data_IF_827680113479
#
_entry.id   IF_827680113479
#
_cell.length_a   1.000
_cell.length_b   1.000
_cell.length_c   1.000
_cell.angle_alpha   90.00
_cell.angle_beta   90.00
_cell.angle_gamma   90.00
#
_symmetry.space_group_name_H-M   'P 1'
#
loop_
_entity.id
_entity.type
_entity.pdbx_description
1 polymer ?
#
# COMPACT_ATOMS: atom_id res chain seq x y z
N UNK A 1 -21.21 39.74 33.28
CA UNK A 1 -20.34 38.65 33.38
C UNK A 1 -20.58 37.64 32.41
N UNK A 2 -21.99 36.84 32.22
CA UNK A 2 -22.47 35.79 31.83
C UNK A 2 -21.46 35.60 30.50
N UNK A 3 -21.93 36.52 29.15
CA UNK A 3 -21.71 36.99 28.13
C UNK A 3 -19.75 36.52 27.91
N UNK A 4 -18.81 36.75 28.96
CA UNK A 4 -17.90 36.46 28.78
C UNK A 4 -17.52 34.72 28.95
N UNK A 5 -18.42 34.23 30.10
CA UNK A 5 -18.30 32.83 30.24
C UNK A 5 -18.23 32.15 29.11
N UNK A 6 -19.90 32.43 28.28
CA UNK A 6 -19.88 31.63 27.23
C UNK A 6 -19.18 31.75 26.22
N UNK A 7 -17.82 32.75 25.93
CA UNK A 7 -16.91 32.44 24.95
C UNK A 7 -15.78 32.14 25.72
N UNK A 8 -15.64 31.79 27.08
CA UNK A 8 -14.33 31.29 27.39
C UNK A 8 -14.58 29.61 27.19
N UNK A 9 -16.34 29.01 27.01
CA UNK A 9 -16.13 27.38 27.12
C UNK A 9 -16.10 27.35 25.33
N UNK A 10 -16.55 28.67 24.14
CA UNK A 10 -16.33 28.05 23.00
C UNK A 10 -15.11 28.03 22.85
N UNK A 11 -14.24 28.45 22.95
CA UNK A 11 -12.49 28.76 23.15
C UNK A 11 -11.82 27.41 23.48
N UNK A 12 -12.39 26.77 24.52
CA UNK A 12 -11.88 25.19 24.79
C UNK A 12 -11.96 24.14 24.20
N UNK A 13 -13.26 24.47 23.45
CA UNK A 13 -13.48 22.98 22.29
C UNK A 13 -13.00 23.31 21.55
N UNK A 14 -12.17 24.17 20.90
CA UNK A 14 -11.02 23.98 19.85
C UNK A 14 -10.15 23.41 19.77
N UNK A 15 -9.27 22.93 21.24
CA UNK A 15 -8.38 22.35 21.33
C UNK A 15 -8.06 20.73 21.55
N UNK A 16 -9.25 20.30 20.93
CA UNK A 16 -9.19 19.06 21.16
C UNK A 16 -9.08 17.94 20.08
N UNK A 17 -8.07 18.48 18.51
CA UNK A 17 -8.31 17.68 17.67
C UNK A 17 -6.87 17.25 17.31
N UNK A 18 -5.83 16.87 18.42
CA UNK A 18 -4.45 16.28 18.10
C UNK A 18 -5.05 14.97 17.31
N UNK A 19 -4.47 14.81 16.28
CA UNK A 19 -4.69 13.89 15.27
C UNK A 19 -3.85 12.48 16.00
N UNK A 20 -4.61 11.74 16.43
CA UNK A 20 -3.57 10.61 17.39
C UNK A 20 -3.17 9.66 16.23
N UNK A 21 -1.89 10.00 15.80
CA UNK A 21 -1.28 9.02 14.68
C UNK A 21 -1.05 7.53 14.88
N UNK A 22 -2.17 6.52 15.09
CA UNK A 22 -2.56 5.24 14.96
C UNK A 22 -1.16 4.81 14.20
N UNK A 23 -0.52 3.81 15.14
CA UNK A 23 0.11 3.26 14.25
C UNK A 23 -0.10 1.49 14.69
N UNK A 24 0.20 0.68 13.60
CA UNK A 24 -0.86 -0.15 13.40
C UNK A 24 0.72 -1.22 12.43
N UNK A 25 0.94 -2.22 13.80
CA UNK A 25 2.29 -3.42 13.13
C UNK A 25 1.52 -4.36 11.98
N UNK A 26 2.07 -4.92 11.09
CA UNK A 26 1.78 -5.67 10.01
C UNK A 26 1.88 -7.16 10.15
N UNK A 27 2.60 -7.40 11.87
CA UNK A 27 3.54 -8.51 12.29
C UNK A 27 1.92 -8.68 13.40
N UNK A 28 1.55 -8.02 14.02
CA UNK A 28 -0.10 -8.42 14.72
C UNK A 28 -0.85 -8.78 14.15
N UNK A 29 -0.68 -8.34 12.50
CA UNK A 29 -2.82 -8.80 11.58
C UNK A 29 -1.88 -10.25 10.60
N UNK A 30 -0.72 -11.06 10.90
CA UNK A 30 -0.31 -12.07 10.69
C UNK A 30 0.60 -11.53 9.74
N UNK A 31 1.13 -11.17 9.19
CA UNK A 31 1.94 -10.67 8.18
C UNK A 31 3.16 -11.28 9.27
N UNK A 32 4.31 -12.02 7.76
CA UNK A 32 5.66 -13.11 8.23
C UNK A 32 6.58 -12.20 7.41
N UNK A 33 7.42 -12.37 7.93
CA UNK A 33 8.97 -11.33 7.34
C UNK A 33 9.60 -12.49 7.07
N UNK A 34 9.47 -13.71 6.12
CA UNK A 34 10.24 -14.77 5.88
C UNK A 34 10.39 -15.07 4.87
N UNK A 35 10.22 -14.00 3.89
CA UNK A 35 10.59 -14.29 2.34
C UNK A 35 9.82 -15.17 1.31
N UNK A 36 8.70 -16.06 2.06
CA UNK A 36 8.24 -17.20 1.55
C UNK A 36 6.35 -17.43 1.46
N UNK A 37 6.18 -16.68 3.10
CA UNK A 37 4.25 -16.83 3.13
C UNK A 37 3.77 -15.24 2.16
N UNK A 38 3.19 -15.82 1.42
CA UNK A 38 2.06 -14.80 0.78
C UNK A 38 1.73 -13.72 1.90
N UNK A 39 1.50 -12.71 2.01
CA UNK A 39 0.88 -11.92 3.09
C UNK A 39 -0.30 -10.92 2.23
N UNK A 40 -0.67 -10.91 1.46
CA UNK A 40 -1.56 -10.43 0.94
C UNK A 40 -2.78 -10.00 1.59
N UNK A 41 -3.66 -11.05 1.79
CA UNK A 41 -4.54 -10.94 2.81
C UNK A 41 -4.07 -10.10 4.25
N UNK A 42 -3.34 -10.71 4.55
CA UNK A 42 -3.17 -10.51 6.14
C UNK A 42 -3.15 -8.43 5.88
N UNK A 43 -1.99 -8.04 4.73
CA UNK A 43 -1.83 -6.81 4.89
C UNK A 43 -3.17 -6.04 4.18
N UNK A 44 -3.84 -6.53 3.63
CA UNK A 44 -5.14 -6.05 2.99
C UNK A 44 -6.46 -6.26 4.04
N UNK A 45 -6.45 -6.89 5.33
CA UNK A 45 -7.12 -7.13 6.06
C UNK A 45 -6.48 -6.06 7.22
N UNK A 46 -5.70 -5.46 7.23
CA UNK A 46 -4.95 -4.90 8.15
C UNK A 46 -5.44 -2.74 7.68
N UNK A 47 -5.25 -2.90 6.53
CA UNK A 47 -5.39 -1.69 5.83
C UNK A 47 -6.78 -1.77 5.72
N UNK A 48 -7.97 -2.49 5.59
CA UNK A 48 -9.36 -2.35 5.37
C UNK A 48 -9.95 -1.68 6.79
N UNK A 49 -9.31 -2.45 8.06
CA UNK A 49 -9.52 -2.07 9.63
C UNK A 49 -9.14 -0.54 9.66
N UNK A 50 -7.98 -0.66 9.33
CA UNK A 50 -7.31 0.87 9.71
C UNK A 50 -8.27 2.20 8.85
N UNK A 51 -8.59 2.05 7.37
CA UNK A 51 -9.41 2.60 7.05
C UNK A 51 -10.55 2.96 7.83
N UNK A 52 -11.15 1.62 8.10
CA UNK A 52 -12.87 1.47 8.68
C UNK A 52 -12.88 2.43 10.23
N UNK A 53 -11.54 2.33 10.89
CA UNK A 53 -11.33 2.87 12.43
C UNK A 53 -10.88 4.44 12.02
N UNK A 54 -10.55 5.15 11.07
CA UNK A 54 -10.52 6.54 11.48
C UNK A 54 -9.03 7.04 10.25
N UNK A 55 -8.28 5.28 10.30
CA UNK A 55 -7.37 5.58 9.15
C UNK A 55 -5.91 5.67 10.32
N UNK A 56 -4.92 5.75 9.93
CA UNK A 56 -3.37 5.65 10.47
C UNK A 56 -2.50 5.24 9.60
N UNK A 57 -1.11 4.56 10.28
CA UNK A 57 -0.07 4.31 9.45
C UNK A 57 -0.16 2.65 10.15
N UNK A 58 0.20 1.91 8.44
CA UNK A 58 0.71 0.39 8.98
C UNK A 58 2.17 0.26 8.69
N UNK A 59 2.83 -0.38 9.85
CA UNK A 59 4.15 -0.25 9.73
C UNK A 59 4.69 -1.64 9.25
N UNK A 60 5.31 -2.08 8.49
CA UNK A 60 6.70 -2.80 8.08
C UNK A 60 7.55 -3.06 8.41
N UNK A 61 8.33 -3.11 9.21
CA UNK A 61 9.90 -3.16 9.36
C UNK A 61 10.23 -4.58 9.09
N UNK A 62 11.66 -4.59 9.56
CA UNK A 62 13.11 -4.99 8.50
C UNK A 62 12.05 -6.63 8.80
N UNK A 63 12.63 -7.31 7.33
CA UNK A 63 12.58 -8.51 6.75
C UNK A 63 11.69 -8.47 5.53
N UNK A 64 11.32 -9.73 4.76
CA UNK A 64 11.18 -9.74 3.37
C UNK A 64 9.52 -10.18 3.42
N UNK A 65 8.51 -9.19 2.88
CA UNK A 65 7.47 -9.68 2.58
C UNK A 65 6.74 -9.96 1.52
N UNK A 66 6.13 -11.49 1.04
CA UNK A 66 5.94 -11.34 -0.24
C UNK A 66 4.27 -11.06 -0.14
N UNK A 67 3.82 -10.15 -1.19
CA UNK A 67 2.34 -9.90 -1.66
C UNK A 67 2.14 -9.50 -2.93
N UNK A 68 0.65 -10.47 -3.01
CA UNK A 68 0.09 -10.30 -4.11
C UNK A 68 -0.31 -8.58 -4.06
N UNK A 69 -1.05 -8.04 -5.18
CA UNK A 69 -1.90 -6.85 -4.69
C UNK A 69 -2.53 -6.24 -3.70
N UNK A 70 -2.08 -5.09 -3.29
CA UNK A 70 -2.95 -4.47 -1.82
C UNK A 70 -3.50 -3.56 -2.27
N UNK A 71 -4.61 -2.90 -2.11
CA UNK A 71 -5.30 -1.60 -2.45
C UNK A 71 -5.64 -0.58 -0.96
N UNK A 72 -4.55 0.11 -1.23
CA UNK A 72 -4.87 0.90 -0.13
C UNK A 72 -6.15 2.47 0.03
N UNK A 73 -6.39 2.20 1.21
CA UNK A 73 -7.88 3.17 1.69
C UNK A 73 -7.80 4.39 2.02
N UNK A 74 -9.15 4.75 2.25
CA UNK A 74 -8.92 6.34 2.94
C UNK A 74 -8.41 6.20 4.23
N UNK A 75 -7.47 7.79 4.08
CA UNK A 75 -6.50 7.91 5.34
C UNK A 75 -5.88 6.65 6.09
N UNK A 76 -5.07 5.84 4.72
CA UNK A 76 -4.32 4.79 5.17
C UNK A 76 -2.86 5.36 4.80
N UNK A 77 -1.78 5.42 5.73
CA UNK A 77 -0.35 5.81 5.02
C UNK A 77 0.37 4.28 5.17
N UNK A 78 1.00 3.62 4.21
CA UNK A 78 1.85 2.55 4.07
C UNK A 78 2.88 3.10 4.28
N UNK A 79 3.67 2.50 5.83
CA UNK A 79 5.39 2.70 5.93
C UNK A 79 6.10 1.64 5.95
N UNK A 80 7.60 1.73 5.24
CA UNK A 80 8.25 1.03 5.38
C UNK A 80 9.18 1.19 5.88
N UNK A 81 9.84 0.69 7.49
CA UNK A 81 11.02 1.21 7.70
C UNK A 81 12.08 0.88 7.18
N UNK A 82 13.70 1.04 7.96
CA UNK A 82 14.53 0.41 7.05
C UNK A 82 14.83 -1.17 7.26
N UNK A 83 15.14 -1.78 6.00
CA UNK A 83 15.41 -2.96 6.28
C UNK A 83 14.03 -3.97 6.03
N UNK A 84 12.85 -2.67 5.88
CA UNK A 84 11.34 -3.73 5.14
C UNK A 84 11.74 -4.14 3.62
N UNK A 85 11.44 -5.33 3.02
CA UNK A 85 11.56 -5.37 2.04
C UNK A 85 10.26 -5.67 0.98
N UNK A 86 9.27 -5.42 0.48
CA UNK A 86 7.96 -5.30 0.26
C UNK A 86 8.00 -6.56 -0.98
N UNK A 87 7.75 -8.05 -1.34
CA UNK A 87 8.35 -8.77 -2.53
C UNK A 87 6.88 -8.96 -3.58
N UNK A 88 7.13 -8.03 -4.55
CA UNK A 88 5.95 -8.77 -5.46
C UNK A 88 6.16 -10.01 -5.56
N UNK A 89 4.67 -10.96 -5.60
CA UNK A 89 4.66 -12.26 -5.75
C UNK A 89 4.53 -12.22 -7.40
N UNK A 90 5.22 -13.45 -7.59
CA UNK A 90 5.39 -13.84 -8.88
C UNK A 90 4.21 -14.76 -9.74
N UNK A 91 3.19 -15.43 -8.76
CA UNK A 91 2.31 -16.09 -9.14
C UNK A 91 0.64 -14.81 -9.64
N UNK A 92 0.25 -14.91 -10.67
CA UNK A 92 -0.24 -13.91 -11.22
C UNK A 92 -2.05 -13.71 -10.42
N UNK A 93 -2.21 -14.98 -9.91
CA UNK A 93 -3.13 -15.16 -9.52
C UNK A 93 -3.38 -14.56 -8.17
N UNK A 94 -2.67 -14.21 -7.07
CA UNK A 94 -1.99 -13.16 -5.76
C UNK A 94 -2.60 -11.77 -6.40
N UNK A 95 -2.74 -11.18 -7.39
CA UNK A 95 -3.31 -10.04 -8.05
C UNK A 95 -4.48 -9.73 -7.83
N UNK A 96 -5.53 -10.81 -7.93
CA UNK A 96 -7.07 -10.99 -8.61
C UNK A 96 -7.22 -9.90 -9.20
N UNK A 97 -6.39 -9.64 -10.05
CA UNK A 97 -6.79 -8.84 -11.19
C UNK A 97 -6.89 -7.55 -10.77
N UNK A 98 -6.17 -7.45 -10.29
CA UNK A 98 -5.41 -6.08 -9.47
C UNK A 98 -4.80 -5.06 -10.57
N UNK A 99 -4.74 -3.48 -10.97
CA UNK A 99 -3.77 -3.20 -12.01
C UNK A 99 -2.62 -3.34 -11.70
N UNK A 100 -2.30 -3.42 -9.99
CA UNK A 100 -0.57 -3.02 -9.92
C UNK A 100 -0.32 -3.65 -8.43
N UNK A 101 0.87 -3.79 -7.99
CA UNK A 101 0.98 -4.21 -6.39
C UNK A 101 0.68 -3.46 -5.47
N UNK A 102 1.15 -2.23 -5.84
CA UNK A 102 0.19 -1.34 -4.46
C UNK A 102 -0.78 -0.80 -5.66
N UNK A 103 -1.94 -0.57 -4.93
CA UNK A 103 -3.01 0.21 -5.97
C UNK A 103 -4.02 1.15 -5.09
N UNK A 104 -4.55 1.94 -5.60
CA UNK A 104 -5.77 2.35 -4.94
C UNK A 104 -6.45 3.05 -6.25
N UNK A 105 -8.28 3.62 -6.04
CA UNK A 105 -9.17 3.95 -7.05
C UNK A 105 -9.80 4.86 -5.97
N UNK A 106 -10.40 6.22 -6.35
CA UNK A 106 -11.21 7.00 -5.41
C UNK A 106 -10.73 7.26 -4.00
N UNK A 107 -9.52 6.79 -3.28
CA UNK A 107 -8.95 6.65 -1.66
C UNK A 107 -8.90 8.59 -1.77
N UNK A 108 -8.83 8.73 -0.12
CA UNK A 108 -8.52 9.72 -0.43
C UNK A 108 -7.27 10.34 1.03
N UNK A 109 -6.25 11.03 1.20
CA UNK A 109 -5.34 11.04 2.18
C UNK A 109 -4.50 9.63 1.88
N UNK A 110 -3.86 9.24 1.50
CA UNK A 110 -3.13 7.76 1.36
C UNK A 110 -1.60 8.45 0.99
N UNK A 111 -0.98 7.64 1.53
CA UNK A 111 0.67 7.58 1.65
C UNK A 111 1.59 6.27 1.30
N UNK A 112 2.47 6.47 0.74
CA UNK A 112 3.61 5.47 1.11
C UNK A 112 4.77 5.87 1.59
N UNK A 113 4.88 5.89 2.75
CA UNK A 113 6.63 6.40 3.84
C UNK A 113 7.69 5.39 3.78
N UNK A 114 8.45 5.89 4.23
CA UNK A 114 9.91 5.41 4.83
C UNK A 114 10.92 5.42 3.87
N UNK A 115 11.92 4.26 4.44
CA UNK A 115 13.22 3.92 3.93
C UNK A 115 13.29 2.43 3.10
N UNK A 116 12.12 1.65 3.18
CA UNK A 116 12.23 0.31 2.51
C UNK A 116 12.33 0.38 1.10
N UNK A 117 11.90 -1.17 0.68
CA UNK A 117 12.38 -1.08 -0.41
C UNK A 117 11.41 -2.24 -1.17
N UNK A 118 10.40 -1.29 -2.23
CA UNK A 118 9.19 -2.27 -2.78
C UNK A 118 10.41 -2.98 -4.12
N UNK A 119 10.24 -4.36 -4.01
CA UNK A 119 10.82 -5.42 -5.06
C UNK A 119 9.91 -6.09 -6.03
N UNK A 120 9.84 -5.59 -7.07
CA UNK A 120 9.51 -5.77 -8.27
C UNK A 120 10.27 -6.60 -8.98
N UNK A 121 9.18 -7.80 -9.11
CA UNK A 121 9.88 -9.15 -10.21
C UNK A 121 8.76 -9.02 -11.18
N UNK A 122 8.82 -7.90 -11.96
CA UNK A 122 7.79 -8.11 -14.10
C UNK A 122 8.62 -8.61 -14.43
N UNK A 123 10.08 -9.85 -14.71
CA UNK A 123 10.29 -10.40 -15.50
C UNK A 123 9.53 -12.01 -15.17
N UNK A 124 9.44 -12.61 -14.00
CA UNK A 124 9.22 -13.76 -13.32
C UNK A 124 7.64 -13.64 -13.55
N UNK A 125 6.99 -12.66 -13.29
CA UNK A 125 5.55 -12.71 -13.07
C UNK A 125 4.82 -13.01 -14.48
N UNK A 126 5.51 -11.92 -15.57
CA UNK A 126 5.27 -11.67 -17.13
C UNK A 126 5.51 -13.43 -17.43
N UNK A 127 6.92 -14.13 -17.15
CA UNK A 127 6.88 -15.32 -17.57
C UNK A 127 5.75 -16.41 -17.45
N UNK A 128 5.59 -16.16 -16.00
CA UNK A 128 3.96 -16.69 -15.25
C UNK A 128 3.08 -16.73 -16.28
N UNK A 129 2.64 -15.20 -16.88
CA UNK A 129 1.14 -14.96 -17.02
C UNK A 129 1.47 -15.75 -18.56
N UNK A 130 2.52 -15.70 -19.11
CA UNK A 130 3.01 -16.44 -20.59
C UNK A 130 2.47 -18.20 -20.75
N UNK A 131 2.97 -18.55 -19.32
CA UNK A 131 3.07 -19.54 -18.81
C UNK A 131 1.39 -20.14 -18.87
N UNK A 132 0.76 -19.86 -18.32
CA UNK A 132 -0.94 -19.47 -17.84
C UNK A 132 -1.42 -19.49 -18.92
N UNK A 133 -1.37 -18.44 -19.63
CA UNK A 133 -1.83 -17.89 -21.31
C UNK A 133 -1.81 -19.12 -22.26
N UNK A 134 -0.83 -19.62 -22.21
CA UNK A 134 -0.33 -21.00 -23.41
C UNK A 134 -0.60 -22.14 -22.71
N UNK A 135 -1.29 -22.66 -21.52
CA UNK A 135 -2.09 -23.81 -20.92
C UNK A 135 -3.32 -23.02 -20.87
N UNK A 136 -3.78 -22.18 -21.32
CA UNK A 136 -5.48 -21.50 -21.54
C UNK A 136 -6.26 -21.38 -20.80
N UNK A 137 -5.31 -20.94 -19.77
CA UNK A 137 -5.76 -20.44 -18.22
C UNK A 137 -6.19 -19.39 -17.95
N UNK A 138 -5.15 -18.19 -18.83
CA UNK A 138 -5.53 -16.55 -18.54
C UNK A 138 -5.40 -16.77 -20.04
N UNK A 139 -6.63 -15.40 -20.75
CA UNK A 139 -6.96 -14.65 -21.92
C UNK A 139 -5.90 -14.36 -22.37
N UNK A 140 -4.99 -14.07 -23.49
CA UNK A 140 -4.08 -13.72 -24.35
C UNK A 140 -3.60 -12.46 -24.20
N UNK A 141 -4.89 -11.63 -24.16
CA UNK A 141 -4.67 -10.12 -23.54
C UNK A 141 -4.43 -9.71 -22.00
N UNK A 142 -3.87 -10.51 -21.10
CA UNK A 142 -3.91 -10.31 -19.50
C UNK A 142 -2.84 -9.86 -19.66
N UNK A 143 -3.11 -8.68 -18.98
CA UNK A 143 -2.17 -7.54 -18.46
C UNK A 143 -1.03 -7.65 -17.58
N UNK A 144 0.22 -7.06 -18.04
CA UNK A 144 0.88 -7.60 -16.61
C UNK A 144 0.85 -6.26 -15.07
N UNK A 145 0.37 -6.71 -13.77
CA UNK A 145 0.37 -5.50 -12.99
C UNK A 145 1.50 -4.74 -12.82
N UNK A 146 1.54 -3.77 -12.55
CA UNK A 146 2.32 -2.21 -12.03
C UNK A 146 3.04 -2.65 -10.79
N UNK A 147 3.94 -1.60 -10.67
CA UNK A 147 4.40 -1.84 -9.24
C UNK A 147 3.48 -1.30 -8.79
N UNK A 148 3.17 0.73 -8.52
CA UNK A 148 2.03 1.19 -8.13
C UNK A 148 1.08 1.94 -8.74
N UNK A 149 0.12 1.84 -8.60
CA UNK A 149 -0.98 2.78 -9.54
C UNK A 149 -1.68 3.44 -8.17
N UNK A 150 -2.01 4.68 -8.49
CA UNK A 150 -2.43 5.61 -7.17
C UNK A 150 -3.24 6.38 -7.64
N UNK A 151 -4.46 6.30 -8.36
CA UNK A 151 -5.46 7.25 -8.91
C UNK A 151 -6.46 7.96 -8.70
N UNK A 152 -5.48 8.70 -7.76
CA UNK A 152 -5.88 10.00 -6.98
C UNK A 152 -5.33 11.04 -6.46
N UNK A 153 -6.23 12.61 -6.48
CA UNK A 153 -5.19 13.86 -5.96
C UNK A 153 -4.51 13.83 -4.75
N UNK A 154 -3.63 14.09 -4.39
CA UNK A 154 -2.73 13.72 -3.45
C UNK A 154 -2.15 12.83 -2.68
N UNK A 155 -2.19 12.03 -3.34
CA UNK A 155 -1.42 10.33 -3.06
C UNK A 155 -0.05 10.87 -2.87
N UNK A 156 0.88 10.71 -1.50
CA UNK A 156 2.36 11.00 -1.68
C UNK A 156 2.95 9.67 -1.25
N UNK A 157 4.03 9.78 -2.26
CA UNK A 157 5.30 8.57 -1.81
C UNK A 157 6.25 9.19 -1.95
N UNK A 158 6.78 8.86 -0.50
CA UNK A 158 8.03 9.41 0.07
C UNK A 158 9.41 9.05 -1.51
N UNK A 159 10.03 9.96 -1.47
CA UNK A 159 11.37 9.97 -2.72
C UNK A 159 12.89 9.04 -1.68
N UNK A 160 12.73 8.66 -0.90
CA UNK A 160 13.40 7.76 0.13
C UNK A 160 12.87 6.02 0.02
N UNK A 161 11.62 5.83 -0.71
CA UNK A 161 11.70 4.36 -0.88
C UNK A 161 11.92 3.92 -2.20
N UNK A 162 12.98 2.56 -2.28
CA UNK A 162 13.48 2.64 -3.09
C UNK A 162 12.54 1.18 -4.03
N UNK A 163 12.27 1.65 -5.28
CA UNK A 163 11.97 0.56 -6.35
C UNK A 163 13.17 -0.45 -6.96
N UNK A 164 12.97 -1.45 -6.47
CA UNK A 164 13.85 -2.39 -6.79
C UNK A 164 13.36 -3.16 -8.34
N UNK A 165 13.63 -3.08 -9.86
CA UNK A 165 12.99 -3.53 -10.69
C UNK A 165 14.23 -4.48 -11.32
N UNK A 166 13.89 -5.94 -11.64
CA UNK A 166 14.03 -6.53 -13.24
C UNK A 166 14.25 -6.02 -14.32
N UNK A 167 13.01 -4.94 -14.66
CA UNK A 167 13.23 -4.42 -15.83
C UNK A 167 13.34 -2.87 -15.93
N UNK A 168 13.84 -2.02 -17.14
CA UNK A 168 13.95 -1.06 -17.47
C UNK A 168 12.37 -0.18 -17.35
N UNK A 169 11.35 -0.56 -17.52
CA UNK A 169 9.93 -0.06 -17.78
C UNK A 169 9.23 0.07 -16.45
N UNK A 170 9.55 -0.82 -15.29
CA UNK A 170 8.79 -0.50 -14.12
C UNK A 170 8.83 0.86 -12.89
N UNK A 171 9.40 1.67 -13.67
CA UNK A 171 9.68 3.28 -12.97
C UNK A 171 8.38 4.19 -13.48
N UNK A 172 7.72 3.41 -14.53
CA UNK A 172 6.75 4.33 -15.08
C UNK A 172 5.00 4.59 -14.84
N UNK A 173 4.97 3.84 -13.76
CA UNK A 173 3.53 3.42 -13.35
C UNK A 173 3.22 4.21 -11.86
N UNK A 174 3.96 5.09 -11.96
CA UNK A 174 3.29 6.16 -10.93
C UNK A 174 2.86 7.34 -12.03
N UNK A 175 1.09 7.47 -11.87
CA UNK A 175 0.59 8.40 -12.79
C UNK A 175 0.05 8.89 -11.59
N UNK A 176 0.92 10.17 -10.69
CA UNK A 176 0.13 10.99 -10.68
C UNK A 176 -0.86 12.10 -11.49
N UNK A 177 -2.18 12.24 -11.94
CA UNK A 177 -2.75 13.12 -12.56
C UNK A 177 -2.40 14.56 -11.97
N UNK A 178 -1.89 15.09 -13.16
CA UNK A 178 -1.54 16.92 -13.36
C UNK A 178 -2.97 17.43 -12.20
#
# INVERSE_FOLDING_TARGET
>A
MKKILIALTAWLVSLGCLAQENNYLATVWGAKSDGISDNSASLQRAIDYISAHGGGTLSIYVGRYITGAIQLKDNVTLYLGEGAVLVASTNYYDYNGAPALIWSKDAQNIAIKGKGVIECRHKALEANIKDQVAKGYLPADTALPGSVLLENAGAVIDPSIKFLSDTAQSTRYCSLPE
#
